data_IF_943664410125
#
_entry.id   IF_943664410125
#
_cell.length_a   1.000
_cell.length_b   1.000
_cell.length_c   1.000
_cell.angle_alpha   90.00
_cell.angle_beta   90.00
_cell.angle_gamma   90.00
#
_symmetry.space_group_name_H-M   'P 1'
#
loop_
_entity.id
_entity.type
_entity.pdbx_description
1 polymer ?
#
# COMPACT_ATOMS: atom_id res chain seq x y z
N UNK A 1 -32.15 6.56 30.02
CA UNK A 1 -30.45 6.66 30.42
C UNK A 1 -30.59 7.64 30.21
N UNK A 2 -30.15 8.58 31.10
CA UNK A 2 -29.54 10.16 31.57
C UNK A 2 -28.39 9.77 29.61
N UNK A 3 -28.30 10.92 29.09
CA UNK A 3 -28.02 10.74 27.72
C UNK A 3 -26.65 11.27 27.98
N UNK A 4 -26.23 12.42 28.80
CA UNK A 4 -25.35 13.25 28.72
C UNK A 4 -24.55 12.94 30.17
N UNK A 5 -25.03 12.38 31.22
CA UNK A 5 -24.44 12.23 32.65
C UNK A 5 -23.90 13.34 33.39
N UNK A 6 -24.32 14.47 33.01
CA UNK A 6 -24.24 15.43 33.29
C UNK A 6 -25.22 16.62 34.49
N UNK A 7 -25.71 16.83 35.42
CA UNK A 7 -26.59 17.43 36.14
C UNK A 7 -26.77 19.11 35.81
N UNK A 8 -28.09 19.11 34.78
CA UNK A 8 -28.09 19.86 33.93
C UNK A 8 -29.38 20.91 35.21
N UNK A 9 -29.07 21.38 35.93
CA UNK A 9 -29.49 21.66 37.49
C UNK A 9 -30.62 23.63 36.77
N UNK A 10 -29.95 23.74 36.04
CA UNK A 10 -30.46 25.66 35.02
C UNK A 10 -29.90 25.60 33.85
N UNK A 11 -30.22 26.97 33.43
CA UNK A 11 -30.26 26.79 32.17
C UNK A 11 -28.92 27.57 31.70
N UNK A 12 -28.18 28.01 32.40
CA UNK A 12 -26.67 28.15 32.62
C UNK A 12 -25.89 27.21 32.51
N UNK A 13 -26.10 26.22 33.12
CA UNK A 13 -25.14 25.24 32.90
C UNK A 13 -25.98 24.19 31.55
N UNK A 14 -26.83 23.84 31.42
CA UNK A 14 -27.36 23.18 29.53
C UNK A 14 -26.56 24.27 28.64
N UNK A 15 -26.45 25.59 28.68
CA UNK A 15 -25.67 26.19 28.05
C UNK A 15 -24.09 26.45 27.62
N UNK A 16 -23.52 25.88 29.03
CA UNK A 16 -22.31 25.22 28.95
C UNK A 16 -22.05 24.54 28.80
N UNK A 17 -22.86 23.07 29.32
CA UNK A 17 -22.65 22.12 28.32
C UNK A 17 -22.73 21.89 26.88
N UNK A 18 -23.57 22.49 26.34
CA UNK A 18 -23.99 22.40 25.24
C UNK A 18 -22.62 23.12 24.26
N UNK A 19 -21.77 24.16 24.76
CA UNK A 19 -20.84 24.58 24.23
C UNK A 19 -19.47 23.83 24.44
N UNK A 20 -19.46 23.41 25.39
CA UNK A 20 -18.21 21.75 25.13
C UNK A 20 -18.87 21.03 24.46
N UNK A 21 -19.73 20.43 24.18
CA UNK A 21 -20.18 19.49 23.62
C UNK A 21 -19.66 19.96 21.91
N UNK A 22 -19.99 21.17 21.43
CA UNK A 22 -19.87 21.71 19.96
C UNK A 22 -18.32 21.88 20.03
N UNK A 23 -18.18 21.89 21.02
CA UNK A 23 -16.60 22.21 20.22
C UNK A 23 -15.92 20.69 20.51
N UNK A 24 -16.13 19.76 20.98
CA UNK A 24 -15.87 18.71 20.56
C UNK A 24 -16.11 17.84 19.72
N UNK A 25 -17.35 18.02 19.14
CA UNK A 25 -18.06 17.92 17.98
C UNK A 25 -17.59 18.55 16.51
N UNK A 26 -16.81 19.43 16.63
CA UNK A 26 -15.98 20.54 15.88
C UNK A 26 -14.67 19.60 15.84
N UNK A 27 -13.96 19.53 16.82
CA UNK A 27 -12.26 18.88 17.01
C UNK A 27 -12.73 17.05 16.81
N UNK A 28 -13.51 16.59 16.93
CA UNK A 28 -14.04 15.16 15.96
C UNK A 28 -14.42 15.26 14.80
N UNK A 29 -15.11 16.20 14.21
CA UNK A 29 -15.22 16.46 12.69
C UNK A 29 -13.75 16.59 12.10
N UNK A 30 -13.50 17.17 12.60
CA UNK A 30 -11.79 17.79 11.84
C UNK A 30 -11.08 16.50 11.66
N UNK A 31 -11.02 15.85 13.04
CA UNK A 31 -10.28 14.72 12.72
C UNK A 31 -10.63 13.52 12.01
N UNK A 32 -12.01 13.20 12.03
CA UNK A 32 -12.57 12.79 10.94
C UNK A 32 -12.57 12.80 9.40
N UNK A 33 -12.16 13.99 8.96
CA UNK A 33 -12.25 15.18 8.22
C UNK A 33 -10.50 14.62 7.28
N UNK A 34 -9.61 14.30 8.38
CA UNK A 34 -7.92 14.44 8.14
C UNK A 34 -7.99 12.88 8.33
N UNK A 35 -8.95 11.88 8.37
CA UNK A 35 -8.78 10.65 8.56
C UNK A 35 -9.44 9.81 7.17
N UNK A 36 -10.70 10.80 7.06
CA UNK A 36 -11.13 10.12 5.29
C UNK A 36 -9.80 10.57 4.39
N UNK A 37 -9.31 12.15 4.08
CA UNK A 37 -8.06 12.11 3.60
C UNK A 37 -7.28 11.17 3.36
N UNK A 38 -6.36 10.74 4.56
CA UNK A 38 -5.57 9.87 4.75
C UNK A 38 -5.94 8.36 4.40
N UNK A 39 -7.67 8.16 4.21
CA UNK A 39 -8.12 6.70 3.48
C UNK A 39 -7.76 7.12 2.48
N UNK A 40 -8.63 8.23 1.97
CA UNK A 40 -8.07 8.24 0.29
C UNK A 40 -6.91 8.17 -0.11
N UNK A 41 -5.63 9.20 0.05
CA UNK A 41 -4.35 8.41 -0.03
C UNK A 41 -3.93 7.30 -0.06
N UNK A 42 -4.71 6.62 0.94
CA UNK A 42 -3.71 5.19 0.90
C UNK A 42 -4.24 4.45 0.01
N UNK A 43 -6.20 4.69 -0.54
CA UNK A 43 -6.82 4.25 -1.29
C UNK A 43 -6.27 3.98 -2.72
N UNK A 44 -5.72 5.36 -2.92
CA UNK A 44 -5.02 5.50 -3.96
C UNK A 44 -3.77 4.82 -4.71
N UNK A 45 -3.02 4.69 -3.80
CA UNK A 45 -1.69 4.53 -3.11
C UNK A 45 -1.64 2.91 -3.40
N UNK A 46 -2.63 2.33 -2.76
CA UNK A 46 -3.00 0.61 -2.99
C UNK A 46 -3.29 0.35 -4.43
N UNK A 47 -4.32 1.17 -5.22
CA UNK A 47 -4.55 1.21 -6.28
C UNK A 47 -2.95 1.16 -7.38
N UNK A 48 -2.45 1.89 -7.29
CA UNK A 48 -0.98 2.49 -7.92
C UNK A 48 -0.18 1.19 -8.29
N UNK A 49 -0.20 0.94 -6.74
CA UNK A 49 0.43 -0.73 -6.13
C UNK A 49 0.22 -1.79 -6.58
N UNK A 50 -1.26 -1.85 -6.51
CA UNK A 50 -2.05 -3.29 -6.94
C UNK A 50 -1.79 -3.57 -8.69
N UNK A 51 -1.91 -2.22 -9.62
CA UNK A 51 -1.75 -2.72 -10.93
C UNK A 51 -0.45 -3.29 -11.39
N UNK A 52 -1.07 -5.03 -11.92
CA UNK A 52 -0.37 -5.79 -12.00
C UNK A 52 1.01 -5.07 -13.10
N UNK A 53 2.00 -4.95 -12.84
CA UNK A 53 3.74 -5.09 -13.51
C UNK A 53 3.27 -6.44 -14.25
N UNK A 54 3.11 -6.32 -15.72
CA UNK A 54 2.70 -8.08 -16.18
C UNK A 54 4.18 -8.59 -16.40
N UNK A 55 4.72 -8.79 -15.38
CA UNK A 55 6.46 -9.42 -14.91
C UNK A 55 6.65 -11.04 -14.72
N UNK A 56 5.39 -11.59 -14.82
CA UNK A 56 5.16 -12.68 -13.92
C UNK A 56 4.40 -13.76 -15.10
N UNK A 57 5.24 -14.13 -16.21
CA UNK A 57 4.64 -14.96 -16.95
C UNK A 57 4.95 -16.52 -16.22
N UNK A 58 3.80 -17.35 -15.99
CA UNK A 58 4.52 -18.68 -15.83
C UNK A 58 4.85 -19.83 -16.24
N UNK A 59 4.98 -19.45 -17.15
CA UNK A 59 5.69 -20.10 -18.59
C UNK A 59 7.27 -20.06 -18.26
N UNK A 60 7.66 -18.74 -18.37
CA UNK A 60 9.18 -18.25 -17.52
C UNK A 60 9.90 -18.90 -16.74
N UNK A 61 8.61 -18.75 -15.28
CA UNK A 61 8.63 -19.52 -13.85
C UNK A 61 9.03 -21.35 -14.51
N UNK A 62 7.96 -21.43 -15.12
CA UNK A 62 8.55 -23.34 -15.29
C UNK A 62 9.67 -23.59 -15.95
N UNK A 63 10.02 -22.74 -17.25
CA UNK A 63 11.30 -22.66 -17.78
C UNK A 63 12.66 -22.59 -16.54
N UNK A 64 12.72 -21.51 -15.69
CA UNK A 64 13.78 -21.41 -15.20
C UNK A 64 13.87 -22.61 -13.86
N UNK A 65 12.54 -23.39 -13.10
CA UNK A 65 12.81 -24.23 -12.30
C UNK A 65 12.85 -25.73 -13.29
N UNK A 66 12.77 -25.84 -14.55
CA UNK A 66 13.38 -27.02 -15.81
C UNK A 66 14.79 -26.38 -15.31
N UNK A 67 15.64 -25.19 -16.08
CA UNK A 67 16.63 -25.10 -16.49
C UNK A 67 17.61 -25.42 -14.73
N UNK A 68 16.71 -25.53 -13.64
CA UNK A 68 18.09 -25.21 -12.15
C UNK A 68 18.26 -24.00 -12.39
N UNK A 69 17.59 -23.10 -12.72
CA UNK A 69 17.88 -21.28 -12.80
C UNK A 69 16.58 -20.51 -11.90
N UNK A 70 16.79 -19.42 -11.26
CA UNK A 70 16.33 -18.29 -11.34
C UNK A 70 15.47 -16.99 -11.68
N UNK A 71 14.80 -16.79 -11.82
CA UNK A 71 14.13 -15.23 -12.46
C UNK A 71 15.21 -14.39 -11.73
N UNK A 72 15.79 -12.99 -12.96
CA UNK A 72 16.30 -12.30 -12.55
C UNK A 72 15.38 -10.93 -11.73
N UNK A 73 14.20 -10.95 -12.15
CA UNK A 73 12.97 -10.33 -10.85
C UNK A 73 12.70 -11.17 -9.44
N UNK A 74 12.78 -12.10 -9.59
CA UNK A 74 13.10 -13.20 -8.26
C UNK A 74 14.12 -12.34 -7.16
N UNK A 75 15.22 -12.70 -8.27
CA UNK A 75 16.88 -12.49 -7.26
C UNK A 75 16.34 -10.56 -6.63
N UNK A 76 15.64 -10.04 -7.46
CA UNK A 76 15.35 -8.41 -7.27
C UNK A 76 14.17 -8.22 -6.68
N UNK A 77 12.91 -8.92 -6.04
CA UNK A 77 12.45 -8.88 -5.32
C UNK A 77 12.53 -7.72 -3.93
N UNK A 78 13.25 -7.94 -3.65
CA UNK A 78 13.42 -7.11 -2.17
C UNK A 78 14.46 -5.93 -2.61
N UNK A 79 13.94 -4.98 -3.79
CA UNK A 79 14.39 -3.73 -3.90
C UNK A 79 13.06 -2.42 -3.52
N UNK A 80 13.97 -1.77 -3.46
CA UNK A 80 12.98 -0.34 -2.69
C UNK A 80 11.87 -0.12 -4.04
N UNK A 81 10.69 0.50 -3.10
CA UNK A 81 9.90 0.86 -4.21
C UNK A 81 10.18 2.12 -5.33
N UNK A 82 11.10 2.69 -4.51
CA UNK A 82 11.66 4.48 -5.30
C UNK A 82 12.91 3.40 -6.18
N UNK A 83 13.23 2.80 -6.47
CA UNK A 83 14.32 1.77 -7.07
C UNK A 83 13.86 1.26 -8.17
N UNK A 84 12.65 0.59 -7.82
CA UNK A 84 11.78 -0.51 -8.74
C UNK A 84 11.76 -0.13 -10.20
N UNK A 85 11.32 0.94 -10.45
CA UNK A 85 10.99 1.39 -11.90
C UNK A 85 12.43 1.79 -12.33
N UNK A 86 13.10 2.61 -11.99
CA UNK A 86 14.51 2.76 -12.57
C UNK A 86 15.74 1.51 -12.46
N UNK A 87 15.72 0.74 -12.05
CA UNK A 87 16.21 -0.81 -12.48
C UNK A 87 15.19 -1.41 -13.75
N UNK A 88 14.04 -1.67 -13.40
CA UNK A 88 12.95 -2.30 -14.39
C UNK A 88 13.37 -2.06 -15.70
N UNK A 89 13.88 -0.32 -15.68
CA UNK A 89 13.96 0.83 -17.00
C UNK A 89 15.26 0.20 -17.50
N UNK A 90 16.07 0.22 -16.53
CA UNK A 90 17.86 -0.14 -16.78
C UNK A 90 17.69 -1.91 -17.34
N UNK A 91 17.31 -2.95 -17.05
CA UNK A 91 16.95 -3.73 -17.62
C UNK A 91 16.15 -3.99 -18.95
N UNK A 92 15.49 -3.47 -18.71
CA UNK A 92 14.25 -3.59 -19.88
C UNK A 92 13.63 -5.10 -20.41
N UNK A 93 13.79 -5.38 -21.71
CA UNK A 93 13.23 -7.34 -21.95
C UNK A 93 14.08 -7.66 -20.68
N UNK A 94 15.13 -8.08 -20.14
CA UNK A 94 15.81 -8.40 -19.86
C UNK A 94 16.09 -8.47 -18.34
N UNK A 95 14.47 -7.95 -17.86
CA UNK A 95 14.23 -7.87 -16.62
C UNK A 95 13.74 -9.75 -16.28
N UNK A 96 13.18 -10.31 -17.15
CA UNK A 96 12.41 -11.73 -16.90
C UNK A 96 13.41 -12.56 -17.33
N UNK A 97 15.11 -12.55 -17.50
CA UNK A 97 16.07 -13.43 -17.78
C UNK A 97 15.78 -14.23 -16.83
N UNK A 98 16.52 -15.39 -16.87
CA UNK A 98 17.09 -16.75 -15.99
C UNK A 98 18.00 -16.84 -16.05
N UNK A 99 18.54 -16.32 -14.55
CA UNK A 99 19.98 -16.69 -13.84
C UNK A 99 20.25 -18.04 -13.80
N UNK A 100 21.19 -18.80 -14.31
CA UNK A 100 22.10 -20.02 -14.09
C UNK A 100 23.01 -20.28 -13.76
N UNK A 101 23.80 -21.20 -13.16
CA UNK A 101 25.27 -21.61 -12.51
C UNK A 101 26.24 -21.60 -13.78
N UNK A 102 25.71 -22.71 -14.83
CA UNK A 102 25.94 -22.56 -16.15
C UNK A 102 24.97 -22.62 -17.16
N UNK A 103 25.80 -22.24 -18.02
CA UNK A 103 25.41 -21.92 -19.38
C UNK A 103 25.42 -23.39 -20.59
N UNK A 104 25.87 -24.47 -19.83
CA UNK A 104 26.57 -25.82 -20.50
C UNK A 104 25.11 -26.16 -20.80
N UNK A 105 24.57 -26.83 -21.93
CA UNK A 105 23.34 -27.36 -22.67
C UNK A 105 22.15 -26.94 -22.57
N UNK A 106 22.53 -25.23 -22.13
CA UNK A 106 21.18 -24.46 -22.96
C UNK A 106 21.48 -23.97 -24.24
N UNK A 107 22.22 -24.11 -25.17
CA UNK A 107 22.13 -23.73 -26.46
C UNK A 107 21.58 -25.23 -27.46
N UNK A 108 20.65 -25.88 -27.08
CA UNK A 108 20.03 -27.01 -27.94
C UNK A 108 18.72 -27.10 -27.65
#
# INVERSE_FOLDING_TARGET
>A
REQSGVDLEDRHAVMSHMQVVLEQEKELSLAKDKLAERRSQLESEIERLASPGGSNDPRLKGLADTLGGVLLSEIYDDITIDDAPYFSAMYGPARHAIVVSDLSGIEE
#
